data_IF_581520744813
#
_entry.id   IF_581520744813
#
_cell.length_a   1.000
_cell.length_b   1.000
_cell.length_c   1.000
_cell.angle_alpha   90.00
_cell.angle_beta   90.00
_cell.angle_gamma   90.00
#
_symmetry.space_group_name_H-M   'P 1'
#
loop_
_entity.id
_entity.type
_entity.pdbx_description
1 polymer ?
#
# COMPACT_ATOMS: atom_id res chain seq x y z
N UNK A 1 -12.99 -6.74 1.91
CA UNK A 1 -14.22 -6.76 2.46
C UNK A 1 -14.82 -6.17 0.68
N UNK A 2 -14.23 -4.96 0.27
CA UNK A 2 -14.84 -4.23 -1.01
C UNK A 2 -14.87 -5.18 -1.74
N UNK A 3 -14.21 -6.00 -2.25
CA UNK A 3 -14.28 -6.95 -3.67
C UNK A 3 -15.35 -7.53 -3.37
N UNK A 4 -15.61 -8.43 -2.49
CA UNK A 4 -16.66 -9.65 -1.69
C UNK A 4 -17.96 -9.10 -1.97
N UNK A 5 -17.83 -7.48 -1.91
CA UNK A 5 -19.36 -6.95 -1.80
C UNK A 5 -19.72 -6.58 -3.19
N UNK A 6 -18.71 -5.72 -3.69
CA UNK A 6 -19.14 -5.13 -5.02
C UNK A 6 -18.29 -5.75 -6.28
N UNK A 7 -17.49 -6.92 -5.97
CA UNK A 7 -17.23 -7.34 -7.08
C UNK A 7 -15.80 -6.87 -7.61
N UNK A 8 -15.46 -6.27 -9.13
CA UNK A 8 -14.21 -6.01 -9.50
C UNK A 8 -14.66 -5.70 -11.57
N UNK A 9 -14.50 -4.34 -11.98
CA UNK A 9 -14.15 -4.48 -13.27
C UNK A 9 -12.78 -4.44 -14.23
N UNK A 10 -12.27 -4.87 -14.68
CA UNK A 10 -11.54 -4.91 -15.62
C UNK A 10 -11.11 -3.28 -16.03
N UNK A 11 -9.90 -2.84 -15.96
CA UNK A 11 -9.17 -1.01 -16.05
C UNK A 11 -9.58 -0.77 -17.83
N UNK A 12 -10.03 -1.84 -18.70
CA UNK A 12 -10.15 -1.80 -19.82
C UNK A 12 -11.29 -1.39 -19.89
N UNK A 13 -12.61 -1.95 -19.00
CA UNK A 13 -13.57 -1.48 -19.00
C UNK A 13 -14.06 -0.70 -18.31
N UNK A 14 -13.70 -0.32 -17.46
CA UNK A 14 -13.80 0.81 -16.65
C UNK A 14 -12.58 1.15 -15.78
N UNK A 15 -12.25 2.29 -16.39
CA UNK A 15 -11.01 2.85 -15.74
C UNK A 15 -11.08 4.02 -14.60
N UNK A 16 -12.21 4.57 -14.62
CA UNK A 16 -12.03 5.79 -13.81
C UNK A 16 -11.94 7.18 -14.35
N UNK A 17 -11.60 7.30 -15.13
CA UNK A 17 -11.59 8.34 -16.00
C UNK A 17 -11.60 8.53 -16.87
N UNK A 18 -13.01 9.02 -17.34
CA UNK A 18 -13.66 9.52 -18.31
C UNK A 18 -12.98 10.92 -19.41
N UNK A 19 -12.43 11.42 -18.39
CA UNK A 19 -11.72 12.80 -19.20
C UNK A 19 -10.40 12.34 -19.36
N UNK A 20 -9.95 12.67 -20.91
CA UNK A 20 -8.93 11.84 -21.67
C UNK A 20 -7.33 12.62 -20.86
N UNK A 21 -6.32 11.46 -20.68
CA UNK A 21 -4.83 11.58 -19.93
C UNK A 21 -5.26 11.40 -18.76
N UNK A 22 -4.02 11.74 -18.03
CA UNK A 22 -3.96 11.28 -17.11
C UNK A 22 -4.79 11.41 -15.63
N UNK A 23 -5.04 10.21 -14.73
CA UNK A 23 -5.93 10.42 -13.63
C UNK A 23 -5.70 11.80 -12.74
N UNK A 24 -6.34 12.75 -12.58
CA UNK A 24 -5.83 13.92 -11.70
C UNK A 24 -7.67 13.90 -11.05
N UNK A 25 -7.26 13.76 -9.90
CA UNK A 25 -8.74 13.64 -8.74
C UNK A 25 -8.48 15.09 -8.14
N UNK A 26 -7.46 15.84 -8.22
CA UNK A 26 -7.68 16.91 -7.37
C UNK A 26 -8.59 17.84 -6.96
N UNK A 27 -9.65 18.25 -8.66
CA UNK A 27 -10.70 19.11 -8.56
C UNK A 27 -11.99 18.02 -8.05
N UNK A 28 -11.73 16.68 -7.67
CA UNK A 28 -12.64 16.07 -7.31
C UNK A 28 -12.73 15.94 -5.92
N UNK A 29 -11.76 15.83 -5.33
CA UNK A 29 -11.30 16.18 -4.11
C UNK A 29 -11.97 17.06 -3.38
N UNK A 30 -11.48 18.33 -3.94
CA UNK A 30 -12.05 19.21 -3.70
C UNK A 30 -13.72 19.80 -3.48
N UNK A 31 -14.30 19.35 -4.46
CA UNK A 31 -15.45 18.95 -4.66
C UNK A 31 -16.06 18.69 -3.71
N UNK A 32 -15.88 17.18 -3.04
CA UNK A 32 -16.07 16.39 -2.38
C UNK A 32 -16.11 17.03 -1.17
N UNK A 33 -15.03 17.68 -0.21
CA UNK A 33 -14.77 17.88 0.76
C UNK A 33 -15.94 19.11 0.77
N UNK A 34 -16.01 20.10 -0.24
CA UNK A 34 -17.03 21.19 -0.25
C UNK A 34 -18.38 20.90 0.15
N UNK A 35 -18.94 19.55 -0.50
CA UNK A 35 -20.19 19.34 -0.56
C UNK A 35 -20.23 18.72 0.65
N UNK A 36 -19.58 17.58 1.48
CA UNK A 36 -19.81 17.52 2.98
C UNK A 36 -19.40 18.70 3.79
N UNK A 37 -18.69 19.21 4.05
CA UNK A 37 -18.76 20.64 4.53
C UNK A 37 -19.96 21.20 4.56
N UNK A 38 -20.50 21.41 3.54
CA UNK A 38 -21.68 22.33 3.07
C UNK A 38 -22.91 21.37 3.51
N UNK A 39 -22.83 19.83 3.73
CA UNK A 39 -24.05 19.09 4.44
C UNK A 39 -23.55 19.01 6.22
N UNK A 40 -22.37 19.19 6.64
CA UNK A 40 -22.46 19.21 8.13
C UNK A 40 -22.73 20.69 8.83
N UNK A 41 -22.48 21.29 7.78
CA UNK A 41 -22.87 23.15 8.29
C UNK A 41 -24.62 23.14 8.12
N UNK A 42 -25.03 22.27 7.85
CA UNK A 42 -26.59 22.40 7.70
C UNK A 42 -27.64 21.89 9.08
N UNK A 43 -26.71 21.43 10.32
CA UNK A 43 -26.72 20.66 11.29
C UNK A 43 -28.08 19.92 11.40
N UNK A 44 -28.99 19.55 10.01
CA UNK A 44 -29.55 19.18 10.14
C UNK A 44 -29.75 17.45 8.99
N UNK A 45 -29.21 16.50 8.70
CA UNK A 45 -28.73 15.73 7.69
C UNK A 45 -30.14 15.04 7.25
N UNK A 46 -30.38 15.21 5.71
CA UNK A 46 -31.49 14.08 5.33
C UNK A 46 -31.05 12.93 4.21
N UNK A 47 -31.96 12.20 3.87
CA UNK A 47 -31.59 11.24 2.95
C UNK A 47 -30.65 11.17 2.00
N UNK A 48 -30.68 12.61 1.42
CA UNK A 48 -30.51 13.19 -0.12
C UNK A 48 -29.06 13.45 -0.31
N UNK A 49 -27.84 13.89 1.12
CA UNK A 49 -26.55 13.96 0.21
C UNK A 49 -25.63 12.81 0.09
N UNK A 50 -26.00 11.96 0.32
CA UNK A 50 -25.36 10.35 -0.23
C UNK A 50 -25.97 10.15 -1.66
N UNK A 51 -27.00 10.13 -2.51
CA UNK A 51 -27.24 10.44 -3.74
C UNK A 51 -26.25 11.67 -4.49
N UNK A 52 -26.60 12.71 -3.97
CA UNK A 52 -25.85 13.67 -4.35
C UNK A 52 -24.33 13.55 -4.57
N UNK A 53 -23.59 13.00 -3.32
CA UNK A 53 -22.27 12.45 -3.55
C UNK A 53 -22.06 11.41 -4.78
N UNK A 54 -22.57 10.47 -4.56
CA UNK A 54 -22.75 9.42 -5.42
C UNK A 54 -22.78 9.91 -6.80
N UNK A 55 -23.77 10.54 -7.60
CA UNK A 55 -23.56 11.46 -8.80
C UNK A 55 -22.54 12.42 -9.23
N UNK A 56 -22.07 13.04 -8.23
CA UNK A 56 -20.38 13.61 -8.30
C UNK A 56 -20.04 12.66 -8.56
N UNK A 57 -19.51 11.50 -7.81
CA UNK A 57 -18.59 10.54 -8.18
C UNK A 57 -18.82 10.04 -9.40
N UNK A 58 -19.84 9.82 -10.26
CA UNK A 58 -20.31 8.88 -11.14
C UNK A 58 -20.29 10.20 -12.45
N UNK A 59 -19.99 11.51 -12.32
CA UNK A 59 -19.68 12.67 -13.21
C UNK A 59 -18.30 12.56 -13.30
N UNK A 60 -17.15 12.07 -12.23
CA UNK A 60 -15.66 12.51 -12.49
C UNK A 60 -15.22 11.42 -12.60
N UNK A 61 -15.97 10.27 -12.53
CA UNK A 61 -15.09 8.89 -12.86
C UNK A 61 -15.89 7.97 -13.36
N UNK A 62 -17.00 8.60 -14.05
CA UNK A 62 -17.88 7.36 -14.52
C UNK A 62 -18.85 6.28 -13.82
N UNK A 63 -19.87 6.36 -14.90
CA UNK A 63 -20.96 5.09 -14.11
C UNK A 63 -20.05 3.55 -14.47
N UNK A 64 -19.84 2.68 -13.07
CA UNK A 64 -19.62 1.00 -12.55
C UNK A 64 -20.52 0.64 -13.51
N UNK A 65 -20.17 -0.23 -14.72
CA UNK A 65 -20.88 -0.94 -15.85
C UNK A 65 -21.76 -1.91 -14.42
N UNK A 66 -23.12 -2.09 -14.61
CA UNK A 66 -23.85 -3.26 -14.30
C UNK A 66 -23.38 -4.87 -14.44
N UNK A 67 -22.94 -4.52 -16.00
CA UNK A 67 -22.65 -5.69 -16.78
C UNK A 67 -21.71 -5.53 -18.13
N UNK A 68 -20.54 -6.21 -18.40
CA UNK A 68 -19.79 -5.94 -19.04
C UNK A 68 -19.51 -7.49 -19.80
N UNK A 69 -18.66 -7.18 -21.08
CA UNK A 69 -18.14 -8.22 -22.49
C UNK A 69 -16.67 -7.83 -22.03
N UNK A 70 -16.30 -8.91 -21.40
CA UNK A 70 -14.73 -9.28 -21.59
C UNK A 70 -14.44 -10.67 -22.02
N UNK A 71 -13.33 -10.54 -22.85
CA UNK A 71 -12.62 -11.84 -23.66
C UNK A 71 -13.85 -12.65 -24.11
N UNK A 72 -14.54 -12.28 -24.78
CA UNK A 72 -16.29 -13.08 -25.26
C UNK A 72 -17.45 -13.60 -24.10
N UNK A 73 -16.86 -13.24 -22.99
CA UNK A 73 -17.54 -13.52 -21.93
C UNK A 73 -18.49 -12.51 -21.35
N UNK A 74 -20.06 -12.62 -21.35
CA UNK A 74 -20.72 -11.54 -20.21
C UNK A 74 -20.80 -11.54 -19.06
N UNK A 75 -20.06 -10.98 -18.32
CA UNK A 75 -19.75 -10.71 -16.94
C UNK A 75 -20.99 -9.61 -16.22
N UNK A 76 -21.12 -9.60 -15.16
CA UNK A 76 -21.05 -8.66 -13.59
C UNK A 76 -20.05 -8.36 -12.81
N UNK A 77 -19.88 -7.50 -12.38
CA UNK A 77 -18.80 -7.18 -11.27
C UNK A 77 -18.26 -8.39 -10.47
N UNK A 78 -19.83 -8.76 -10.15
CA UNK A 78 -19.46 -10.32 -9.02
C UNK A 78 -19.21 -10.90 -9.56
N UNK A 79 -20.07 -11.81 -10.47
CA UNK A 79 -19.60 -12.98 -10.95
C UNK A 79 -18.10 -12.78 -12.12
N UNK A 80 -17.42 -12.08 -12.36
CA UNK A 80 -16.13 -11.83 -12.73
C UNK A 80 -15.15 -11.67 -11.64
N UNK A 81 -15.49 -11.35 -10.23
CA UNK A 81 -14.89 -11.43 -9.01
C UNK A 81 -14.81 -13.16 -8.84
N UNK A 82 -15.96 -14.01 -9.13
CA UNK A 82 -15.75 -14.74 -8.48
C UNK A 82 -15.28 -16.07 -9.50
N UNK A 83 -14.78 -15.74 -10.78
CA UNK A 83 -14.38 -16.00 -11.91
C UNK A 83 -12.82 -16.04 -11.40
N UNK A 84 -12.41 -15.02 -10.91
CA UNK A 84 -10.87 -14.98 -10.46
C UNK A 84 -10.29 -16.20 -9.45
N UNK A 85 -11.09 -16.46 -9.22
CA UNK A 85 -11.32 -17.67 -7.62
C UNK A 85 -10.20 -16.81 -6.38
N UNK A 86 -10.29 -15.83 -6.38
CA UNK A 86 -9.58 -15.11 -5.52
C UNK A 86 -10.31 -15.41 -4.39
N UNK A 87 -9.85 -15.52 -3.20
CA UNK A 87 -10.24 -15.67 -1.48
C UNK A 87 -9.95 -14.34 -1.12
N UNK A 88 -10.63 -13.07 -0.62
CA UNK A 88 -9.57 -12.22 0.37
C UNK A 88 -9.49 -12.90 1.87
N UNK A 89 -9.90 -13.41 2.26
CA UNK A 89 -9.82 -14.14 3.60
C UNK A 89 -8.69 -15.31 3.35
N UNK A 90 -7.69 -15.30 2.33
CA UNK A 90 -6.68 -16.33 2.05
C UNK A 90 -5.38 -15.36 2.49
N UNK A 91 -5.67 -14.19 2.74
CA UNK A 91 -4.65 -12.70 2.98
C UNK A 91 -4.34 -12.39 4.06
N UNK A 92 -3.62 -11.89 4.97
CA UNK A 92 -3.45 -11.46 6.46
C UNK A 92 -2.79 -10.14 6.26
N UNK A 93 -2.69 -9.17 6.78
CA UNK A 93 -2.56 -7.83 7.39
C UNK A 93 -1.34 -8.11 8.44
N UNK A 94 -0.47 -7.35 8.14
CA UNK A 94 0.23 -7.78 9.35
C UNK A 94 1.14 -6.24 9.95
N UNK A 95 0.96 -5.55 10.55
CA UNK A 95 1.90 -4.38 11.51
C UNK A 95 2.76 -4.46 12.45
N UNK A 96 3.65 -3.52 12.66
CA UNK A 96 5.32 -3.60 13.49
C UNK A 96 4.92 -2.40 14.43
N UNK A 97 4.33 -2.06 15.59
CA UNK A 97 4.24 -1.45 16.61
C UNK A 97 4.00 -1.79 18.38
N UNK A 98 5.39 -1.29 18.80
CA UNK A 98 5.45 -2.24 20.10
C UNK A 98 4.74 -1.54 21.28
N UNK A 99 4.35 -0.01 20.59
CA UNK A 99 3.27 0.55 21.44
C UNK A 99 1.89 -0.32 22.04
N UNK A 100 1.79 -1.57 21.14
CA UNK A 100 0.88 -2.15 21.47
C UNK A 100 0.97 -3.73 21.79
N UNK A 101 0.06 -4.90 22.13
CA UNK A 101 0.64 -6.38 22.32
C UNK A 101 1.31 -6.61 20.78
N UNK A 102 2.15 -7.30 21.02
CA UNK A 102 2.49 -8.38 19.88
C UNK A 102 1.73 -9.35 20.05
N UNK A 103 1.42 -10.03 18.79
CA UNK A 103 0.35 -11.50 18.47
C UNK A 103 -0.84 -10.72 19.15
N UNK A 104 -1.22 -9.85 18.23
CA UNK A 104 -3.33 -9.62 18.97
C UNK A 104 -2.94 -8.53 17.42
N UNK A 105 -4.38 -8.64 17.27
CA UNK A 105 -5.41 -7.92 16.57
C UNK A 105 -5.44 -6.54 16.92
N UNK A 106 -5.03 -5.32 16.20
CA UNK A 106 -5.02 -3.92 16.69
C UNK A 106 -5.68 -3.22 15.03
N UNK A 107 -6.12 -2.21 15.64
CA UNK A 107 -6.64 -0.79 14.67
C UNK A 107 -5.46 -0.24 14.67
N UNK A 108 -5.10 0.10 13.50
CA UNK A 108 -4.13 1.63 13.01
C UNK A 108 -5.08 2.71 12.86
N UNK A 109 -4.77 3.39 13.66
CA UNK A 109 -5.38 4.98 13.56
C UNK A 109 -5.06 6.31 12.29
N UNK A 110 -4.96 5.22 10.82
CA UNK A 110 -4.02 5.59 9.71
C UNK A 110 -5.51 6.62 8.92
N UNK A 111 -5.68 7.08 8.62
CA UNK A 111 -6.67 8.04 7.11
C UNK A 111 -6.97 6.72 5.88
N UNK A 112 -6.17 5.78 5.75
CA UNK A 112 -6.91 4.88 4.95
C UNK A 112 -7.12 3.48 5.09
N UNK A 113 -7.45 3.74 6.83
CA UNK A 113 -7.96 2.49 7.64
C UNK A 113 -9.27 2.60 7.65
N UNK A 114 -10.26 3.83 6.77
CA UNK A 114 -11.43 4.02 7.18
C UNK A 114 -12.71 3.06 7.51
N UNK A 115 -11.96 1.74 7.12
CA UNK A 115 -13.31 0.81 7.62
C UNK A 115 -13.00 -0.15 8.97
N UNK A 116 -12.00 0.44 9.37
CA UNK A 116 -11.63 0.55 10.92
C UNK A 116 -10.89 -1.08 11.25
N UNK A 117 -10.37 -1.63 10.07
CA UNK A 117 -9.82 -3.15 9.67
C UNK A 117 -8.72 -3.50 10.71
N UNK A 118 -8.53 -4.95 11.08
CA UNK A 118 -7.42 -5.00 12.30
C UNK A 118 -6.38 -5.70 10.59
N UNK A 119 -5.07 -4.97 11.79
CA UNK A 119 -3.96 -5.67 11.61
C UNK A 119 -2.96 -6.51 12.41
N UNK A 120 -2.65 -7.90 12.34
CA UNK A 120 -2.30 -8.42 12.98
C UNK A 120 -0.11 -7.85 13.21
N UNK A 121 0.02 -7.32 14.50
CA UNK A 121 0.51 -7.12 15.46
C UNK A 121 1.77 -7.88 15.72
N UNK A 122 2.96 -7.61 14.97
CA UNK A 122 4.43 -8.53 15.40
C UNK A 122 5.35 -7.83 15.36
N UNK A 123 6.49 -8.21 15.88
CA UNK A 123 7.92 -7.56 16.04
C UNK A 123 8.68 -7.44 14.83
N UNK A 124 9.16 -6.08 14.29
CA UNK A 124 9.99 -6.21 13.09
C UNK A 124 10.57 -7.46 12.58
N UNK A 125 11.09 -7.95 13.17
CA UNK A 125 11.61 -9.40 12.88
C UNK A 125 10.89 -10.26 12.38
N UNK A 126 9.96 -10.01 12.87
CA UNK A 126 8.65 -11.27 12.41
C UNK A 126 8.25 -10.39 10.98
N UNK A 127 7.88 -9.50 10.63
CA UNK A 127 7.66 -9.04 9.53
C UNK A 127 8.59 -8.95 8.34
N UNK A 128 10.28 -8.91 8.91
CA UNK A 128 11.29 -9.27 7.85
C UNK A 128 11.27 -11.13 7.46
N UNK A 129 10.58 -12.06 8.28
CA UNK A 129 10.74 -13.24 8.37
C UNK A 129 9.26 -13.60 7.21
N UNK A 130 8.44 -13.07 7.40
CA UNK A 130 7.63 -13.39 6.64
C UNK A 130 7.53 -13.14 5.09
N UNK A 131 8.18 -11.77 5.05
CA UNK A 131 8.76 -11.25 3.77
C UNK A 131 9.76 -12.11 2.97
N UNK A 132 10.42 -12.80 3.88
CA UNK A 132 11.62 -13.63 2.96
C UNK A 132 11.13 -14.91 2.99
N UNK A 133 9.97 -15.23 3.90
CA UNK A 133 8.97 -16.37 3.18
C UNK A 133 8.72 -16.53 2.39
N UNK A 134 7.40 -15.17 2.33
CA UNK A 134 6.51 -14.99 1.37
C UNK A 134 7.54 -15.01 -0.34
N UNK A 135 8.44 -14.50 -0.06
CA UNK A 135 9.34 -14.35 -1.53
C UNK A 135 10.29 -15.99 -1.69
N UNK A 136 10.69 -16.12 -1.05
CA UNK A 136 11.59 -17.86 -0.93
C UNK A 136 9.95 -18.82 -1.06
N UNK A 137 9.42 -18.96 -1.53
CA UNK A 137 8.26 -19.49 -1.46
C UNK A 137 7.77 -18.87 -3.04
N UNK A 138 7.82 -17.98 -3.39
CA UNK A 138 7.32 -17.73 -4.30
C UNK A 138 6.09 -16.79 -4.35
N UNK A 139 5.91 -16.34 -3.47
CA UNK A 139 4.66 -15.76 -3.17
C UNK A 139 5.35 -14.12 -3.34
N UNK A 140 4.26 -12.92 -3.52
CA UNK A 140 4.78 -11.70 -3.66
C UNK A 140 4.43 -11.02 -2.37
N UNK A 141 4.17 -9.35 -2.23
CA UNK A 141 3.95 -8.88 -0.81
C UNK A 141 3.17 -7.46 -1.39
N UNK A 142 1.94 -7.12 -0.98
CA UNK A 142 2.02 -6.05 -0.87
C UNK A 142 2.17 -4.87 0.19
N UNK A 143 2.97 -4.32 0.04
CA UNK A 143 4.13 -3.15 0.66
C UNK A 143 2.90 -1.97 0.83
N UNK A 144 2.97 -1.55 2.16
CA UNK A 144 2.35 -0.28 2.98
C UNK A 144 3.34 1.02 3.39
N UNK A 145 3.50 1.64 3.05
CA UNK A 145 4.66 2.76 4.28
C UNK A 145 4.55 4.22 3.41
N UNK A 146 5.35 4.38 4.22
CA UNK A 146 5.87 6.16 3.46
C UNK A 146 6.78 5.62 2.49
N UNK A 147 6.78 6.48 1.23
CA UNK A 147 7.77 6.89 0.39
C UNK A 147 8.04 8.41 -0.19
N UNK A 148 7.73 9.23 0.96
CA UNK A 148 8.05 10.33 1.47
C UNK A 148 9.27 10.67 0.61
N UNK A 149 9.96 11.95 0.55
CA UNK A 149 10.78 12.60 0.22
C UNK A 149 12.26 12.36 0.55
N UNK A 150 12.10 11.96 1.53
CA UNK A 150 13.40 11.75 2.17
C UNK A 150 14.18 10.39 2.33
N UNK A 151 15.11 9.58 1.94
CA UNK A 151 15.69 8.38 1.46
C UNK A 151 14.87 7.67 0.67
N UNK A 152 13.85 8.29 -0.16
CA UNK A 152 13.27 7.61 -0.91
C UNK A 152 13.65 8.40 -2.60
N UNK A 153 15.37 8.07 -2.86
CA UNK A 153 15.66 8.23 -4.83
C UNK A 153 14.90 8.04 -5.33
N UNK A 154 14.22 8.61 -5.71
CA UNK A 154 12.69 8.54 -6.98
C UNK A 154 13.80 8.23 -8.47
N UNK A 155 14.87 9.01 -8.83
CA UNK A 155 15.48 9.04 -9.89
C UNK A 155 16.06 7.98 -10.21
N UNK A 156 17.14 7.74 -9.18
CA UNK A 156 17.79 6.67 -8.93
C UNK A 156 17.79 5.28 -8.72
N UNK A 157 16.33 4.74 -8.34
CA UNK A 157 15.75 4.28 -8.32
C UNK A 157 16.30 3.05 -6.94
N UNK A 158 15.81 3.73 -5.82
CA UNK A 158 16.33 3.20 -5.17
C UNK A 158 15.98 3.45 -3.50
N UNK A 159 15.62 3.03 -2.41
CA UNK A 159 15.78 3.83 -1.06
C UNK A 159 16.65 2.83 0.23
N UNK A 160 17.16 4.06 1.12
CA UNK A 160 17.60 3.46 1.97
C UNK A 160 17.91 4.95 3.51
N UNK A 161 18.48 4.06 4.21
CA UNK A 161 18.42 4.92 5.26
C UNK A 161 19.92 5.22 5.84
N UNK A 162 20.42 5.94 5.17
CA UNK A 162 22.19 6.13 5.43
C UNK A 162 22.44 6.82 7.05
N UNK A 163 23.28 6.53 7.50
CA UNK A 163 24.23 6.47 8.61
C UNK A 163 24.40 8.57 8.88
N UNK A 164 24.75 8.74 8.13
CA UNK A 164 24.99 10.29 7.34
C UNK A 164 24.22 10.65 6.48
N UNK A 165 23.04 11.80 7.30
CA UNK A 165 22.25 12.21 6.00
C UNK A 165 22.91 13.58 5.34
N UNK A 166 23.71 14.13 5.74
CA UNK A 166 24.25 15.64 5.31
C UNK A 166 25.31 15.17 3.80
N UNK A 167 25.53 13.90 3.66
CA UNK A 167 26.03 13.32 2.58
C UNK A 167 25.34 13.24 1.04
N UNK A 168 25.66 14.10 0.54
CA UNK A 168 24.89 14.80 -1.21
C UNK A 168 25.06 13.49 -1.85
N UNK A 169 23.74 13.06 -2.69
CA UNK A 169 23.70 11.82 -3.69
C UNK A 169 24.53 11.71 -4.23
N UNK A 170 25.02 12.93 -5.12
CA UNK A 170 25.64 12.87 -5.99
C UNK A 170 27.26 12.92 -5.96
N UNK A 171 27.47 12.23 -4.57
CA UNK A 171 28.88 12.23 -3.92
C UNK A 171 28.54 10.89 -3.47
N UNK A 172 28.06 10.13 -3.40
CA UNK A 172 27.71 8.82 -3.12
C UNK A 172 28.53 8.08 -4.03
N UNK A 173 29.71 6.95 -4.02
CA UNK A 173 30.64 6.70 -4.76
C UNK A 173 30.31 4.80 -4.63
N UNK A 174 29.84 4.75 -3.28
CA UNK A 174 30.08 3.74 -2.90
C UNK A 174 29.03 3.33 -1.54
N UNK A 175 28.13 2.04 -1.53
CA UNK A 175 27.02 1.57 -0.77
C UNK A 175 27.04 2.31 0.99
N UNK A 176 25.86 3.09 1.01
CA UNK A 176 26.38 3.69 2.08
C UNK A 176 26.31 2.20 3.60
N UNK A 177 26.35 3.31 4.63
CA UNK A 177 26.42 2.58 6.07
C UNK A 177 24.94 2.89 6.45
N UNK A 178 24.07 1.80 7.02
CA UNK A 178 23.20 2.54 7.12
C UNK A 178 22.38 2.49 8.66
N UNK A 179 21.57 3.11 9.43
CA UNK A 179 21.07 3.23 9.80
C UNK A 179 20.57 1.96 10.79
N UNK A 180 21.02 0.83 12.14
CA UNK A 180 20.16 -0.04 12.59
C UNK A 180 18.92 0.60 13.07
N UNK A 181 17.58 0.35 12.63
CA UNK A 181 16.02 0.67 12.78
C UNK A 181 16.34 -0.05 14.23
N UNK A 182 15.56 0.71 14.79
CA UNK A 182 14.91 -0.17 16.26
C UNK A 182 13.24 -0.16 16.32
N UNK A 183 12.76 -1.09 17.31
CA UNK A 183 11.42 -0.95 17.52
C UNK A 183 10.76 0.62 17.94
N UNK A 184 11.67 1.60 18.58
CA UNK A 184 11.75 2.49 19.03
C UNK A 184 11.44 3.43 18.44
N UNK A 185 12.41 3.67 17.23
CA UNK A 185 12.69 4.47 16.29
C UNK A 185 11.32 4.38 15.09
N UNK A 186 11.01 3.25 15.35
CA UNK A 186 9.72 3.15 14.27
C UNK A 186 8.57 3.55 14.93
N UNK A 187 8.20 3.39 16.15
CA UNK A 187 6.74 4.35 16.73
C UNK A 187 7.24 5.45 16.78
N UNK A 188 8.24 6.09 17.27
CA UNK A 188 8.88 7.57 17.43
C UNK A 188 8.35 8.42 15.92
N UNK A 189 8.74 7.71 14.92
CA UNK A 189 8.77 8.43 13.42
C UNK A 189 7.17 8.03 12.46
N UNK A 190 6.34 7.29 13.36
CA UNK A 190 5.13 6.60 13.16
C UNK A 190 4.37 8.13 13.78
N UNK A 191 4.79 8.01 15.12
CA UNK A 191 3.74 9.02 15.99
C UNK A 191 4.34 11.21 15.97
N UNK A 192 5.44 10.61 14.84
CA UNK A 192 5.73 12.32 14.91
C UNK A 192 5.11 12.60 13.40
N UNK A 193 4.57 11.88 12.67
CA UNK A 193 3.88 11.63 11.70
C UNK A 193 5.27 11.84 10.04
N UNK A 194 7.09 11.62 10.67
CA UNK A 194 7.62 11.46 9.84
C UNK A 194 7.75 10.01 9.07
N UNK A 195 7.09 9.08 9.58
CA UNK A 195 6.38 8.12 8.62
C UNK A 195 4.48 7.70 8.54
N UNK A 196 4.16 8.05 7.55
CA UNK A 196 2.71 8.14 7.44
C UNK A 196 2.47 7.16 6.10
N UNK A 197 1.18 6.94 6.14
CA UNK A 197 0.43 5.43 5.29
C UNK A 197 0.29 6.77 3.78
N UNK A 198 1.45 6.63 3.44
CA UNK A 198 1.11 7.21 1.59
C UNK A 198 1.35 6.73 0.29
N UNK A 199 1.62 5.47 0.19
CA UNK A 199 1.70 4.83 -0.87
C UNK A 199 1.85 2.99 -0.58
N UNK A 200 1.42 2.71 -1.63
CA UNK A 200 1.12 1.21 -1.98
C UNK A 200 1.92 0.53 -3.01
N UNK A 201 3.09 0.07 -2.75
CA UNK A 201 4.16 -0.86 -3.68
C UNK A 201 4.14 -2.49 -3.35
N UNK A 202 4.32 -3.21 -4.28
CA UNK A 202 4.27 -4.37 -4.69
C UNK A 202 6.11 -5.04 -4.77
N UNK A 203 6.42 -5.80 -3.58
CA UNK A 203 6.97 -5.99 -3.65
C UNK A 203 7.69 -7.64 -3.89
N UNK A 204 8.48 -8.04 -4.28
CA UNK A 204 8.26 -9.22 -5.74
C UNK A 204 9.77 -10.14 -5.93
N UNK A 205 10.82 -9.72 -5.25
CA UNK A 205 12.07 -10.39 -5.02
C UNK A 205 13.07 -9.77 -4.12
N UNK A 206 14.26 -10.45 -3.87
CA UNK A 206 15.50 -9.97 -3.43
C UNK A 206 16.42 -9.40 -4.07
N UNK A 207 17.32 -8.84 -3.72
CA UNK A 207 18.23 -8.76 -3.85
C UNK A 207 19.81 -8.01 -3.12
N UNK A 208 21.26 -8.32 -3.70
CA UNK A 208 22.23 -7.74 -2.65
C UNK A 208 23.04 -6.75 -3.55
N UNK A 209 23.42 -5.61 -2.66
CA UNK A 209 24.63 -5.17 -3.19
C UNK A 209 25.91 -5.75 -2.87
N UNK A 210 27.20 -4.81 -3.69
CA UNK A 210 28.37 -5.35 -4.15
C UNK A 210 28.91 -5.63 -2.40
N UNK A 211 28.21 -5.17 -1.68
CA UNK A 211 29.20 -5.10 0.25
C UNK A 211 28.07 -6.14 0.98
N UNK A 212 27.20 -6.95 0.15
CA UNK A 212 25.97 -7.99 0.80
C UNK A 212 24.62 -7.26 1.65
N UNK A 213 24.63 -6.07 1.67
CA UNK A 213 23.46 -5.14 1.99
C UNK A 213 22.00 -5.75 1.16
N UNK A 214 21.49 -6.20 2.06
CA UNK A 214 20.15 -7.05 1.27
C UNK A 214 19.02 -5.82 0.90
N UNK A 215 18.40 -5.60 -0.20
CA UNK A 215 17.49 -4.91 -0.69
C UNK A 215 16.06 -5.89 -0.93
N UNK A 216 15.14 -5.36 -0.96
CA UNK A 216 13.46 -6.01 -1.43
C UNK A 216 13.58 -5.19 -2.70
N UNK A 217 13.11 -5.84 -3.95
CA UNK A 217 13.15 -5.75 -5.39
C UNK A 217 11.12 -5.24 -5.50
N UNK A 218 10.94 -3.92 -5.75
CA UNK A 218 9.73 -3.56 -5.15
C UNK A 218 8.97 -2.89 -6.76
N UNK A 219 7.60 -3.25 -7.66
CA UNK A 219 7.56 -3.00 -8.24
C UNK A 219 6.12 -1.65 -7.98
N UNK A 220 6.71 -0.47 -8.40
CA UNK A 220 5.57 0.89 -8.02
C UNK A 220 5.12 1.21 -9.37
N UNK A 221 3.54 1.71 -9.26
CA UNK A 221 2.73 2.19 -10.37
C UNK A 221 3.00 3.24 -11.19
N UNK A 222 3.99 3.88 -10.87
CA UNK A 222 4.09 5.10 -11.68
C UNK A 222 5.02 5.25 -13.22
N UNK A 223 4.71 3.93 -13.50
CA UNK A 223 5.12 3.56 -14.98
C UNK A 223 6.48 3.15 -15.02
N UNK A 224 6.70 2.72 -16.16
CA UNK A 224 8.09 2.64 -16.94
C UNK A 224 8.73 3.30 -17.71
N UNK A 225 8.11 4.15 -17.83
CA UNK A 225 8.86 5.54 -19.09
C UNK A 225 10.12 6.34 -18.58
N UNK A 226 11.23 6.53 -18.68
CA UNK A 226 12.33 7.12 -18.49
C UNK A 226 13.29 6.94 -16.85
N UNK A 227 12.36 5.96 -16.80
CA UNK A 227 12.53 5.07 -15.09
C UNK A 227 13.57 3.66 -15.54
N UNK A 228 14.91 4.43 -14.12
CA UNK A 228 16.20 3.58 -14.42
C UNK A 228 16.14 2.17 -14.53
N UNK A 229 14.89 1.54 -13.40
CA UNK A 229 14.43 0.39 -13.77
C UNK A 229 12.80 -0.29 -13.94
N UNK A 230 13.26 -0.15 -15.26
CA UNK A 230 11.46 0.29 -15.57
C UNK A 230 10.43 0.36 -14.91
N UNK A 231 10.36 1.03 -13.69
CA UNK A 231 9.43 1.12 -12.42
C UNK A 231 9.44 0.68 -11.60
N UNK A 232 10.88 -0.18 -11.26
CA UNK A 232 11.07 -1.25 -10.03
C UNK A 232 12.14 -0.10 -9.60
N UNK A 233 12.00 -0.81 -8.14
CA UNK A 233 12.89 0.16 -6.85
C UNK A 233 13.73 -0.84 -6.00
N UNK A 234 14.65 -0.63 -5.43
CA UNK A 234 15.44 -1.27 -4.61
C UNK A 234 15.32 -0.90 -3.02
N UNK A 235 14.66 -1.54 -2.09
CA UNK A 235 14.19 -0.72 -0.78
C UNK A 235 15.39 -1.96 -0.22
N UNK A 236 16.18 -1.54 0.63
CA UNK A 236 17.20 -1.54 1.68
C UNK A 236 16.27 -2.11 2.91
N UNK A 237 16.72 -3.35 3.57
CA UNK A 237 16.08 -3.72 4.57
C UNK A 237 16.04 -2.50 5.63
N UNK A 238 16.80 -1.61 5.89
CA UNK A 238 16.91 -0.78 6.63
C UNK A 238 15.84 0.46 6.65
N UNK A 239 15.50 0.48 5.35
CA UNK A 239 14.52 1.55 4.96
C UNK A 239 13.37 0.35 5.21
N UNK A 240 12.90 -0.82 4.60
CA UNK A 240 11.78 -1.30 4.42
C UNK A 240 11.21 -1.26 6.29
N UNK A 241 12.01 -1.39 7.44
CA UNK A 241 12.11 -1.48 8.58
C UNK A 241 11.38 -0.14 9.11
N UNK A 242 12.26 0.80 8.75
CA UNK A 242 11.78 2.06 9.53
C UNK A 242 10.12 2.52 8.79
N UNK A 243 10.21 2.38 7.78
CA UNK A 243 9.25 2.94 6.75
C UNK A 243 7.53 2.22 6.43
N UNK A 244 7.72 0.71 6.67
CA UNK A 244 6.91 -0.20 6.65
C UNK A 244 5.28 0.30 7.73
N UNK A 245 4.38 0.75 7.06
CA UNK A 245 3.67 0.62 8.31
C UNK A 245 2.40 -0.61 8.35
N UNK A 246 2.40 -1.43 7.12
CA UNK A 246 1.97 -2.63 7.20
C UNK A 246 2.29 -3.38 5.68
N UNK A 247 2.31 -4.79 5.86
CA UNK A 247 2.42 -5.41 4.94
C UNK A 247 0.43 -6.64 4.72
N UNK A 248 0.61 -6.84 3.44
CA UNK A 248 -0.51 -7.99 3.10
C UNK A 248 -0.05 -9.06 2.02
N UNK A 249 -0.05 -10.01 2.92
CA UNK A 249 0.89 -11.43 2.14
C UNK A 249 -0.59 -12.69 2.29
N UNK A 250 -0.36 -13.63 1.23
CA UNK A 250 -1.47 -14.20 0.93
C UNK A 250 -0.49 -15.57 2.25
N UNK A 251 -1.97 -16.21 3.30
CA UNK A 251 -1.52 -17.42 4.85
C UNK A 251 -0.26 -18.27 4.11
N UNK A 252 -0.38 -18.56 2.97
CA UNK A 252 0.67 -19.81 2.74
C UNK A 252 1.90 -19.38 2.72
N UNK A 253 2.12 -17.98 2.92
CA UNK A 253 3.42 -17.31 2.67
C UNK A 253 3.77 -17.00 4.05
N UNK A 254 3.18 -16.98 5.28
CA UNK A 254 3.45 -17.18 6.61
C UNK A 254 4.10 -17.76 7.10
N UNK A 255 5.02 -18.17 7.89
CA UNK A 255 5.89 -19.57 8.46
C UNK A 255 4.78 -19.61 9.74
N UNK A 256 4.65 -20.91 9.82
CA UNK A 256 4.35 -21.39 10.91
C UNK A 256 4.50 -20.95 12.35
N UNK A 257 5.21 -21.09 12.39
CA UNK A 257 5.67 -20.49 13.81
C UNK A 257 4.65 -18.80 14.49
N UNK A 258 4.73 -17.98 13.65
CA UNK A 258 3.85 -16.84 13.42
C UNK A 258 2.21 -17.42 13.10
N UNK A 259 2.14 -17.62 12.08
CA UNK A 259 0.71 -18.19 11.83
C UNK A 259 0.18 -18.69 12.95
N UNK A 260 0.80 -19.44 13.72
CA UNK A 260 0.38 -20.30 15.07
C UNK A 260 -0.07 -19.61 16.02
N UNK A 261 0.25 -18.23 16.15
CA UNK A 261 -0.12 -17.39 16.99
C UNK A 261 -1.14 -16.37 16.48
N UNK A 262 -1.31 -16.82 15.25
CA UNK A 262 -2.92 -16.11 14.74
C UNK A 262 -4.06 -16.97 15.10
N UNK A 263 -4.62 -16.22 16.06
CA UNK A 263 -6.23 -16.76 16.92
C UNK A 263 -7.36 -16.16 16.34
#
# INVERSE_FOLDING_TARGET
MIYKNNGIVPEEIYNGNPIEGRHNHSELEYVMKGMLDGVLAGRKLTDKWDDALSRTLDAYLGEIPDEFSYNGNNYSPKSFFDELEINPDDYIEFTSYNNRNYYDWIELEIPDNWTNDKYFNVPIKDILEIMDNALSNGYSICWDGDSGKDHFYRNEGYAVIPVDDEEKLEDRTEPEKEKEITEDMRIEAFNSFDVTDDHLMHIVGTAENQNGTKFYYTKNSWGTKDKKYDGYWYMSESYVKLKTVAIMVHKDAVPKSILEKIK
#
